data_IF_584550773066
#
_entry.id   IF_584550773066
#
_cell.length_a   1.000
_cell.length_b   1.000
_cell.length_c   1.000
_cell.angle_alpha   90.00
_cell.angle_beta   90.00
_cell.angle_gamma   90.00
#
_symmetry.space_group_name_H-M   'P 1'
#
loop_
_entity.id
_entity.type
_entity.pdbx_description
1 polymer ?
#
# COMPACT_ATOMS: atom_id res chain seq x y z
N UNK A 1 -72.19 1.04 -13.73
CA UNK A 1 -71.34 1.36 -13.06
C UNK A 1 -70.30 0.58 -12.45
N UNK A 2 -68.81 1.25 -13.25
CA UNK A 2 -67.95 0.29 -12.74
C UNK A 2 -67.49 0.34 -11.06
N UNK A 3 -67.56 -0.95 -10.53
CA UNK A 3 -66.46 -0.86 -9.19
C UNK A 3 -65.31 -0.53 -9.24
N UNK A 4 -65.01 0.92 -8.45
CA UNK A 4 -63.22 1.52 -8.53
C UNK A 4 -62.52 0.14 -7.06
N UNK A 5 -61.83 -0.43 -8.20
CA UNK A 5 -61.03 -1.85 -6.94
C UNK A 5 -60.49 -0.84 -6.34
N UNK A 6 -60.87 -0.68 -4.73
CA UNK A 6 -60.11 0.09 -3.80
C UNK A 6 -58.71 -0.94 -3.64
N UNK A 7 -57.09 -0.32 -3.54
CA UNK A 7 -56.04 -0.67 -2.92
C UNK A 7 -55.89 -1.30 -1.65
N UNK A 8 -55.90 -2.68 -1.63
CA UNK A 8 -56.07 -3.60 0.10
C UNK A 8 -55.02 -2.88 0.75
N UNK A 9 -55.15 -2.98 1.91
CA UNK A 9 -54.28 -2.89 3.21
C UNK A 9 -53.24 -3.55 2.69
N UNK A 10 -53.23 -5.11 2.81
CA UNK A 10 -52.42 -6.01 2.68
C UNK A 10 -51.30 -6.01 1.41
N UNK A 11 -51.99 -5.17 0.34
CA UNK A 11 -50.73 -5.05 -1.22
C UNK A 11 -49.98 -3.91 -0.95
N UNK A 12 -50.30 -2.59 0.07
CA UNK A 12 -49.79 -1.99 1.08
C UNK A 12 -48.67 -2.34 1.81
N UNK A 13 -48.95 -3.48 2.60
CA UNK A 13 -48.46 -4.08 3.89
C UNK A 13 -46.91 -5.50 3.10
N UNK A 14 -47.06 -5.93 2.01
CA UNK A 14 -46.41 -6.58 1.19
C UNK A 14 -45.67 -5.50 0.62
N UNK A 15 -45.61 -4.38 0.05
CA UNK A 15 -44.98 -3.86 -1.23
C UNK A 15 -43.80 -2.77 0.05
N UNK A 16 -44.45 -2.60 1.28
CA UNK A 16 -43.30 -2.00 2.38
C UNK A 16 -42.39 -3.19 2.64
N UNK A 17 -42.73 -3.88 3.10
CA UNK A 17 -42.30 -5.41 3.56
C UNK A 17 -41.24 -5.66 2.51
N UNK A 18 -40.91 -5.67 1.28
CA UNK A 18 -40.45 -5.95 0.10
C UNK A 18 -39.38 -4.78 -0.05
N UNK A 19 -39.64 -3.66 -0.04
CA UNK A 19 -38.91 -2.31 0.14
C UNK A 19 -37.95 -2.14 0.98
N UNK A 20 -38.49 -2.73 1.93
CA UNK A 20 -37.30 -2.70 3.80
C UNK A 20 -36.64 -3.82 3.22
N UNK A 21 -36.94 -4.56 2.66
CA UNK A 21 -35.74 -5.91 2.43
C UNK A 21 -34.77 -5.48 1.62
N UNK A 22 -35.27 -4.56 0.16
CA UNK A 22 -34.16 -4.45 -0.98
C UNK A 22 -33.53 -3.00 0.16
N UNK A 23 -33.76 -1.93 1.08
CA UNK A 23 -32.99 -1.09 1.58
C UNK A 23 -32.40 -1.42 2.12
N UNK A 24 -32.31 -2.40 2.97
CA UNK A 24 -31.12 -3.17 4.04
C UNK A 24 -30.62 -3.39 3.53
N UNK A 25 -30.41 -4.03 2.39
CA UNK A 25 -29.27 -4.33 1.91
C UNK A 25 -28.15 -3.27 1.04
N UNK A 26 -29.22 -2.81 0.70
CA UNK A 26 -28.53 -1.12 -0.43
C UNK A 26 -27.94 0.07 0.28
N UNK A 27 -28.19 0.03 1.75
CA UNK A 27 -27.66 0.95 2.73
C UNK A 27 -26.28 1.03 2.60
N UNK A 28 -25.98 -0.13 3.57
CA UNK A 28 -24.61 -0.19 4.09
C UNK A 28 -23.39 -0.46 3.00
N UNK A 29 -24.12 -1.21 1.39
CA UNK A 29 -23.43 -0.78 0.54
C UNK A 29 -22.80 0.44 -0.15
N UNK A 30 -24.04 0.91 0.09
CA UNK A 30 -23.88 2.55 -0.54
C UNK A 30 -22.54 3.59 0.33
N UNK A 31 -22.95 3.22 1.52
CA UNK A 31 -21.89 3.92 2.37
C UNK A 31 -20.09 3.79 2.60
N UNK A 32 -20.10 2.30 1.69
CA UNK A 32 -19.17 1.83 1.48
C UNK A 32 -18.17 2.93 -0.13
N UNK A 33 -19.11 2.71 -1.05
CA UNK A 33 -18.93 3.35 -2.21
C UNK A 33 -18.88 4.71 -2.29
N UNK A 34 -19.70 5.39 -0.97
CA UNK A 34 -19.65 7.08 -0.97
C UNK A 34 -18.25 6.96 -0.60
N UNK A 35 -17.46 6.49 0.68
CA UNK A 35 -16.06 6.28 1.65
C UNK A 35 -15.14 6.29 0.53
N UNK A 36 -15.62 5.05 -0.43
CA UNK A 36 -14.19 4.98 -1.44
C UNK A 36 -14.09 5.95 -2.33
N UNK A 37 -15.09 6.61 -3.15
CA UNK A 37 -15.40 7.31 -3.61
C UNK A 37 -14.89 8.83 -2.95
N UNK A 38 -14.83 9.25 -1.85
CA UNK A 38 -14.35 10.58 -0.92
C UNK A 38 -12.51 9.68 -1.19
N UNK A 39 -12.18 8.87 -0.57
CA UNK A 39 -10.42 8.05 -0.63
C UNK A 39 -10.19 8.40 -1.62
N UNK A 40 -10.68 8.65 -3.00
CA UNK A 40 -10.39 8.41 -4.47
C UNK A 40 -10.25 10.01 -4.84
N UNK A 41 -11.00 10.47 -4.35
CA UNK A 41 -11.11 11.94 -4.35
C UNK A 41 -9.54 12.99 -3.67
N UNK A 42 -9.75 12.35 -2.54
CA UNK A 42 -8.48 13.00 -1.58
C UNK A 42 -7.22 12.26 -2.11
N UNK A 43 -6.98 11.40 -2.69
CA UNK A 43 -6.18 10.84 -3.22
C UNK A 43 -5.50 11.36 -4.62
N UNK A 44 -6.92 11.79 -5.49
CA UNK A 44 -6.37 12.59 -6.66
C UNK A 44 -5.93 14.26 -6.46
N UNK A 45 -6.49 14.64 -5.21
CA UNK A 45 -5.96 16.16 -4.67
C UNK A 45 -4.17 15.50 -4.36
N UNK A 46 -3.71 14.85 -3.45
CA UNK A 46 -2.47 14.63 -3.06
C UNK A 46 -2.03 14.67 -4.31
N UNK A 47 -2.24 13.85 -5.73
CA UNK A 47 -1.54 13.50 -6.95
C UNK A 47 -1.40 15.01 -7.61
N UNK A 48 -2.47 15.77 -7.38
CA UNK A 48 -2.54 17.06 -8.03
C UNK A 48 -1.56 18.15 -7.40
N UNK A 49 -1.02 17.72 -6.05
CA UNK A 49 -0.37 18.97 -4.96
C UNK A 49 0.91 18.33 -5.58
N UNK A 50 1.19 16.94 -5.48
CA UNK A 50 2.61 16.45 -5.49
C UNK A 50 2.90 17.32 -7.15
N UNK A 51 2.50 16.95 -8.46
CA UNK A 51 2.40 17.04 -9.54
C UNK A 51 2.99 18.66 -9.53
N UNK A 52 2.06 19.80 -9.12
CA UNK A 52 2.01 20.98 -8.88
C UNK A 52 3.83 21.54 -8.19
N UNK A 53 4.17 21.04 -7.45
CA UNK A 53 5.18 20.61 -6.47
C UNK A 53 6.33 20.67 -7.52
N UNK A 54 6.49 19.10 -8.23
CA UNK A 54 7.42 18.95 -9.05
C UNK A 54 7.78 19.62 -10.34
N UNK A 55 6.49 20.29 -10.62
CA UNK A 55 6.67 21.31 -11.57
C UNK A 55 7.51 22.85 -11.49
N UNK A 56 7.17 23.22 -10.24
CA UNK A 56 7.75 24.42 -9.51
C UNK A 56 9.68 23.94 -9.58
N UNK A 57 9.30 23.12 -8.70
CA UNK A 57 10.92 22.48 -8.43
C UNK A 57 11.56 21.96 -9.42
N UNK A 58 11.03 21.32 -10.71
CA UNK A 58 12.18 21.56 -12.10
C UNK A 58 12.18 22.80 -12.27
N UNK A 59 10.98 24.18 -12.57
CA UNK A 59 11.22 25.30 -13.04
C UNK A 59 12.30 26.05 -12.05
N UNK A 60 12.49 25.87 -10.95
CA UNK A 60 13.48 26.77 -10.14
C UNK A 60 14.62 26.08 -10.25
N UNK A 61 15.12 24.80 -10.67
CA UNK A 61 16.39 23.79 -10.51
C UNK A 61 16.89 24.08 -9.27
N UNK A 62 15.59 23.67 -8.50
CA UNK A 62 15.73 23.42 -7.17
C UNK A 62 15.91 21.97 -6.56
N UNK A 63 16.41 21.27 -5.21
CA UNK A 63 16.37 20.39 -4.62
C UNK A 63 15.00 20.14 -3.85
N UNK A 64 14.59 19.41 -3.13
CA UNK A 64 13.40 19.23 -2.03
C UNK A 64 13.44 20.35 -1.35
N UNK A 65 12.33 21.02 -1.29
CA UNK A 65 12.20 22.45 -1.29
C UNK A 65 11.18 22.44 -0.25
N UNK A 66 10.77 22.38 1.22
CA UNK A 66 9.96 22.28 2.30
C UNK A 66 9.17 23.56 1.94
N UNK A 67 9.39 24.67 1.95
CA UNK A 67 8.76 26.04 1.71
C UNK A 67 7.88 26.01 0.34
N UNK A 68 8.58 25.79 -0.55
CA UNK A 68 8.07 25.42 -2.15
C UNK A 68 6.81 25.07 -2.20
N UNK A 69 6.53 23.61 -1.34
CA UNK A 69 6.06 22.82 -1.10
C UNK A 69 4.37 23.32 -0.19
N UNK A 70 5.22 24.36 0.95
CA UNK A 70 4.19 24.66 1.43
C UNK A 70 3.56 25.99 0.69
N UNK A 71 3.84 26.55 -0.43
CA UNK A 71 3.43 27.23 -1.05
C UNK A 71 2.59 26.63 -2.45
N UNK A 72 2.64 25.61 -2.33
CA UNK A 72 1.76 24.98 -3.39
C UNK A 72 0.66 24.30 -2.44
N UNK A 73 1.35 24.00 -1.43
CA UNK A 73 -0.41 23.76 -0.82
C UNK A 73 -1.08 24.38 -0.70
N UNK A 74 -1.15 26.16 0.15
CA UNK A 74 -1.45 27.07 0.32
C UNK A 74 -2.14 27.58 -0.74
N UNK A 75 -2.09 27.36 -1.99
CA UNK A 75 -1.78 27.50 -3.20
C UNK A 75 -1.75 29.80 -3.69
N UNK A 76 -0.06 29.77 -3.22
CA UNK A 76 0.30 30.61 -2.83
C UNK A 76 0.05 31.28 -4.32
N UNK A 77 -0.79 32.53 -4.14
CA UNK A 77 -0.90 34.06 -5.35
C UNK A 77 -1.90 32.93 -6.34
N UNK A 78 -2.55 32.00 -6.28
CA UNK A 78 -3.85 31.27 -7.06
C UNK A 78 -2.84 30.62 -7.93
N UNK A 79 -1.57 30.64 -8.08
CA UNK A 79 -0.39 29.93 -9.22
C UNK A 79 -1.04 28.35 -9.10
N UNK A 80 -1.35 27.47 -8.45
CA UNK A 80 -0.97 26.31 -8.66
C UNK A 80 -2.51 25.40 -8.94
N UNK A 81 -3.21 25.79 -8.55
CA UNK A 81 -4.90 25.32 -8.70
C UNK A 81 -6.28 26.28 -8.70
N UNK A 82 -6.79 26.34 -9.64
CA UNK A 82 -8.11 26.72 -10.08
C UNK A 82 -8.90 27.24 -8.46
N UNK A 83 -9.15 25.98 -7.83
CA UNK A 83 -9.56 26.15 -6.44
C UNK A 83 -8.69 25.35 -5.26
N UNK A 84 -9.04 25.80 -3.94
CA UNK A 84 -7.40 25.14 -3.15
C UNK A 84 -8.26 23.17 -3.15
N UNK A 85 -7.35 22.12 -3.13
CA UNK A 85 -7.76 21.29 -3.05
C UNK A 85 -8.26 20.95 -1.66
N UNK A 86 -9.19 20.32 -1.51
CA UNK A 86 -9.72 19.98 -0.17
C UNK A 86 -10.28 18.46 0.14
N UNK A 87 -9.86 17.74 1.43
CA UNK A 87 -10.31 16.54 1.88
C UNK A 87 -12.14 16.83 1.84
N UNK A 88 -12.59 15.25 1.15
CA UNK A 88 -13.65 15.45 1.08
C UNK A 88 -14.92 15.39 2.85
N UNK A 89 -13.82 14.28 3.52
CA UNK A 89 -14.35 13.74 5.08
C UNK A 89 -13.64 15.19 5.60
N UNK A 90 -13.27 16.45 5.63
CA UNK A 90 -13.00 17.62 5.95
C UNK A 90 -11.69 17.52 6.82
N UNK A 91 -10.68 16.43 6.14
CA UNK A 91 -9.23 16.32 7.03
C UNK A 91 -8.37 17.60 6.18
N UNK A 92 -7.05 17.48 6.87
CA UNK A 92 -5.97 18.44 6.33
C UNK A 92 -5.29 18.42 5.46
N UNK A 93 -4.18 19.03 4.44
CA UNK A 93 -3.04 18.50 3.75
C UNK A 93 -2.14 18.87 4.75
N UNK A 94 -1.25 17.93 4.95
CA UNK A 94 -0.36 17.98 6.00
C UNK A 94 1.27 17.86 4.96
N UNK A 95 2.46 18.18 5.57
CA UNK A 95 4.05 18.20 4.65
C UNK A 95 4.40 16.76 5.58
N UNK A 96 4.85 16.17 5.53
CA UNK A 96 5.75 15.28 6.14
C UNK A 96 6.82 15.12 5.50
N UNK A 97 8.15 15.82 6.40
CA UNK A 97 9.42 15.31 6.42
C UNK A 97 9.84 13.53 6.08
N UNK A 98 11.02 12.45 5.58
CA UNK A 98 11.35 11.87 5.53
C UNK A 98 13.45 11.30 4.77
N UNK A 99 13.28 10.66 5.45
CA UNK A 99 15.00 10.53 5.45
C UNK A 99 14.92 9.18 3.55
N UNK A 100 15.22 9.58 2.45
CA UNK A 100 15.49 8.82 1.17
C UNK A 100 16.35 7.94 1.73
N UNK A 101 16.85 7.11 1.18
CA UNK A 101 17.36 5.47 1.01
C UNK A 101 19.00 5.97 0.89
N UNK A 102 19.31 7.34 -0.24
CA UNK A 102 20.55 8.35 -0.08
C UNK A 102 21.31 9.28 1.50
N UNK A 103 20.13 9.04 2.18
CA UNK A 103 19.87 9.91 2.92
C UNK A 103 20.01 11.25 3.58
N UNK A 104 19.20 11.46 2.43
CA UNK A 104 19.16 12.68 1.90
C UNK A 104 17.59 13.38 2.71
N UNK A 105 16.98 14.71 3.14
CA UNK A 105 15.75 15.00 3.53
C UNK A 105 14.94 15.28 2.52
N UNK A 106 13.61 14.11 2.28
CA UNK A 106 12.59 14.92 1.15
C UNK A 106 11.26 14.63 1.91
N UNK A 107 10.33 15.79 1.00
CA UNK A 107 8.81 16.06 2.02
C UNK A 107 7.82 15.34 1.18
N UNK A 108 6.89 15.18 1.56
CA UNK A 108 5.60 14.55 0.83
C UNK A 108 4.24 15.47 1.73
N UNK A 109 3.57 15.27 0.52
CA UNK A 109 1.92 15.81 1.36
C UNK A 109 0.92 14.41 1.97
N UNK A 110 0.07 14.44 2.94
CA UNK A 110 -0.35 13.56 3.88
C UNK A 110 -1.90 14.42 3.85
N UNK A 111 -2.85 13.97 3.77
CA UNK A 111 -4.51 14.01 4.75
C UNK A 111 -4.92 13.37 6.08
N UNK A 112 -5.00 14.27 6.98
CA UNK A 112 -5.08 14.12 8.34
C UNK A 112 -6.15 12.99 8.56
N UNK A 113 -7.21 12.97 7.60
CA UNK A 113 -8.06 11.52 7.79
C UNK A 113 -7.90 10.33 6.78
N UNK A 114 -7.43 10.80 5.60
CA UNK A 114 -7.31 9.38 4.55
C UNK A 114 -5.99 9.32 4.57
N UNK A 115 -4.83 9.72 5.10
CA UNK A 115 -3.29 9.46 4.51
C UNK A 115 -3.04 8.82 6.82
N UNK A 116 -3.71 8.49 7.57
CA UNK A 116 -3.74 7.86 8.42
C UNK A 116 -2.60 6.29 8.50
N UNK A 117 -2.62 6.04 6.71
CA UNK A 117 -2.06 5.40 6.64
C UNK A 117 -1.97 5.58 4.82
N UNK A 118 -1.23 6.51 3.77
CA UNK A 118 -0.74 6.74 2.72
C UNK A 118 0.25 6.01 2.10
N UNK A 119 0.76 4.71 2.55
CA UNK A 119 1.79 3.54 2.09
C UNK A 119 1.56 2.83 1.24
N UNK A 120 1.35 2.63 -0.03
CA UNK A 120 0.80 1.68 -0.75
C UNK A 120 1.06 0.20 -0.18
N UNK A 121 0.34 -0.78 -0.24
CA UNK A 121 0.94 -2.03 0.37
C UNK A 121 2.15 -2.71 0.57
N UNK A 122 3.16 -2.48 -0.71
CA UNK A 122 4.53 -2.19 -0.43
C UNK A 122 4.94 -1.55 0.47
N UNK A 123 4.68 -0.51 0.40
CA UNK A 123 5.56 1.02 1.54
C UNK A 123 4.84 0.12 2.98
N UNK A 124 3.56 -0.13 3.29
CA UNK A 124 3.14 -0.34 4.12
C UNK A 124 3.71 -1.70 5.11
N UNK A 125 4.16 -2.79 4.31
CA UNK A 125 4.73 -4.12 4.47
C UNK A 125 6.57 -3.29 4.87
N UNK A 126 7.01 -2.62 4.25
CA UNK A 126 8.18 -1.52 4.85
C UNK A 126 7.93 -0.83 5.96
N UNK A 127 7.07 -0.71 6.34
CA UNK A 127 6.40 0.11 7.69
C UNK A 127 6.29 -0.78 8.44
N UNK A 128 5.77 -1.82 8.18
CA UNK A 128 5.92 -2.56 9.56
C UNK A 128 6.72 -3.70 9.69
N UNK A 129 7.64 -4.09 8.99
CA UNK A 129 8.70 -4.42 8.71
C UNK A 129 10.02 -3.27 10.08
N UNK A 130 9.86 -2.75 9.86
CA UNK A 130 10.31 -1.20 10.78
C UNK A 130 9.78 -1.55 11.51
N UNK A 131 8.80 -0.92 12.28
CA UNK A 131 7.80 -1.37 13.12
C UNK A 131 7.75 -2.13 14.03
N UNK A 132 8.11 -3.55 13.55
CA UNK A 132 8.39 -4.83 14.13
C UNK A 132 9.87 -4.93 14.74
N UNK A 133 10.59 -4.23 13.83
CA UNK A 133 12.15 -4.45 14.59
C UNK A 133 12.43 -3.10 15.39
N UNK A 134 11.55 -1.91 15.41
CA UNK A 134 11.85 -0.75 16.62
C UNK A 134 10.86 -1.61 17.58
N UNK A 135 9.99 -1.44 17.64
CA UNK A 135 8.86 -1.86 18.50
C UNK A 135 8.16 -3.52 19.02
N UNK A 136 9.17 -3.85 18.82
CA UNK A 136 9.02 -5.71 19.05
C UNK A 136 7.99 -5.95 20.00
N UNK A 137 7.49 -5.47 21.17
CA UNK A 137 6.90 -5.76 21.97
C UNK A 137 5.56 -5.45 21.74
N UNK A 138 5.11 -4.56 20.67
CA UNK A 138 3.67 -4.75 20.13
C UNK A 138 3.19 -6.39 19.36
N UNK A 139 4.19 -6.90 18.97
CA UNK A 139 4.01 -7.91 18.22
C UNK A 139 4.40 -9.05 18.82
N UNK A 140 4.78 -8.98 20.18
CA UNK A 140 4.64 -10.23 21.23
C UNK A 140 3.27 -11.45 20.69
N UNK A 141 2.34 -10.65 21.04
CA UNK A 141 1.10 -11.65 20.64
C UNK A 141 1.23 -12.30 19.43
N UNK A 142 1.83 -11.86 18.47
CA UNK A 142 2.26 -12.74 16.82
C UNK A 142 3.31 -14.01 16.52
N UNK A 143 4.06 -14.16 18.14
CA UNK A 143 5.09 -14.46 18.27
C UNK A 143 4.97 -16.41 17.73
N UNK A 144 5.63 -16.55 16.93
CA UNK A 144 5.29 -18.56 16.58
C UNK A 144 5.85 -18.88 17.70
N UNK A 145 6.57 -18.38 18.79
CA UNK A 145 7.04 -19.65 19.61
C UNK A 145 6.19 -19.37 21.16
N UNK A 146 5.23 -18.46 21.03
CA UNK A 146 3.97 -18.52 22.34
C UNK A 146 3.74 -17.10 22.15
N UNK A 147 2.38 -16.64 22.50
CA UNK A 147 2.11 -15.00 23.09
C UNK A 147 2.34 -14.36 23.94
N UNK A 148 2.82 -15.13 25.07
CA UNK A 148 3.30 -15.05 26.32
C UNK A 148 4.90 -14.49 25.68
N UNK A 149 5.96 -15.06 25.24
CA UNK A 149 6.76 -14.85 24.59
C UNK A 149 7.70 -13.57 24.45
N UNK A 150 8.41 -12.92 25.03
CA UNK A 150 9.29 -11.62 23.74
C UNK A 150 9.58 -12.15 22.71
N UNK A 151 9.83 -11.17 21.28
CA UNK A 151 10.43 -11.19 20.22
C UNK A 151 11.82 -11.14 20.28
N UNK A 152 12.75 -11.90 20.27
CA UNK A 152 14.02 -12.09 20.47
C UNK A 152 14.67 -11.24 19.05
N UNK A 153 16.21 -11.04 19.69
CA UNK A 153 17.27 -10.59 18.38
C UNK A 153 17.33 -11.50 17.31
N UNK A 154 17.57 -13.09 17.47
CA UNK A 154 18.09 -14.17 16.53
C UNK A 154 16.17 -13.81 15.33
N UNK A 155 15.11 -13.71 16.51
CA UNK A 155 14.12 -13.72 15.10
C UNK A 155 14.10 -12.71 14.43
N UNK A 156 14.45 -11.15 14.50
CA UNK A 156 14.50 -10.08 14.22
C UNK A 156 15.70 -10.39 13.26
N UNK A 157 16.55 -11.17 13.43
CA UNK A 157 17.22 -11.08 12.35
C UNK A 157 17.20 -12.41 11.26
N UNK A 158 16.21 -13.08 10.96
CA UNK A 158 15.72 -13.83 10.28
C UNK A 158 14.67 -13.45 9.42
N UNK A 159 14.95 -13.83 8.03
CA UNK A 159 13.60 -13.85 6.98
C UNK A 159 12.70 -14.73 7.30
N UNK A 160 12.37 -15.18 7.53
CA UNK A 160 11.19 -16.53 8.10
C UNK A 160 10.49 -16.07 9.25
N UNK A 161 11.32 -15.93 10.43
CA UNK A 161 10.79 -15.69 11.98
C UNK A 161 10.13 -14.36 11.91
N UNK A 162 10.95 -13.55 11.00
CA UNK A 162 10.30 -11.99 10.75
C UNK A 162 9.01 -12.03 9.98
N UNK A 163 9.01 -13.09 8.50
CA UNK A 163 8.05 -13.16 8.00
C UNK A 163 6.70 -13.61 8.84
N UNK A 164 6.89 -15.18 9.57
CA UNK A 164 5.82 -15.50 10.44
C UNK A 164 5.48 -14.36 11.29
N UNK A 165 5.99 -14.01 11.96
CA UNK A 165 5.10 -12.86 13.10
C UNK A 165 4.62 -11.56 11.72
N UNK A 166 4.92 -11.27 11.13
CA UNK A 166 4.26 -10.22 10.32
C UNK A 166 2.89 -10.75 9.98
N UNK A 167 2.88 -12.02 9.00
CA UNK A 167 1.71 -12.70 8.80
C UNK A 167 1.11 -13.50 9.42
N UNK A 168 0.85 -13.65 10.92
CA UNK A 168 0.55 -13.80 11.67
C UNK A 168 -0.47 -12.56 12.33
N UNK A 169 0.28 -10.82 12.32
CA UNK A 169 -0.07 -9.73 12.65
C UNK A 169 -1.44 -9.79 11.32
N UNK A 170 -0.81 -10.12 10.47
CA UNK A 170 -1.61 -9.93 9.20
C UNK A 170 -2.50 -10.70 9.23
N UNK A 171 -3.64 -11.52 9.70
CA UNK A 171 -4.45 -12.28 9.71
C UNK A 171 -4.04 -13.51 9.06
N UNK A 172 -2.97 -14.13 8.85
CA UNK A 172 -2.30 -15.53 8.66
C UNK A 172 -2.12 -15.17 6.85
N UNK A 173 -2.26 -14.00 6.13
CA UNK A 173 -2.24 -14.05 5.01
C UNK A 173 -1.46 -12.74 4.45
N UNK A 174 -0.59 -12.95 3.27
CA UNK A 174 -0.44 -11.59 2.37
C UNK A 174 -1.47 -11.27 1.71
N UNK A 175 -1.08 -9.94 1.43
CA UNK A 175 -2.00 -9.49 0.85
C UNK A 175 -1.33 -9.95 -1.00
N UNK A 176 -2.90 -9.78 -1.86
CA UNK A 176 -2.89 -10.63 -3.20
C UNK A 176 -2.76 -9.21 -4.48
N UNK A 177 -1.99 -9.63 -5.82
CA UNK A 177 -1.45 -8.63 -6.72
C UNK A 177 -2.22 -9.68 -8.10
N UNK A 178 -2.82 -8.85 -8.74
CA UNK A 178 -3.12 -9.27 -9.87
C UNK A 178 -2.61 -8.18 -11.05
N UNK A 179 -2.06 -8.62 -12.15
CA UNK A 179 -1.86 -7.62 -13.42
C UNK A 179 -3.00 -7.54 -14.14
N UNK A 180 -3.25 -6.68 -14.64
CA UNK A 180 -4.69 -6.26 -16.21
C UNK A 180 -4.45 -7.68 -17.04
N UNK A 181 -5.76 -7.90 -17.43
CA UNK A 181 -5.93 -8.77 -18.30
C UNK A 181 -5.62 -10.24 -18.13
N UNK A 182 -5.25 -10.75 -16.56
CA UNK A 182 -4.41 -11.68 -15.98
C UNK A 182 -5.49 -12.37 -15.11
N UNK A 183 -5.88 -13.86 -14.76
CA UNK A 183 -6.17 -14.13 -13.98
C UNK A 183 -5.11 -15.04 -12.55
N UNK A 184 -4.07 -14.52 -12.83
CA UNK A 184 -3.00 -14.87 -11.82
C UNK A 184 -2.73 -14.24 -10.40
N UNK A 185 -3.51 -15.00 -9.74
CA UNK A 185 -2.83 -14.17 -8.58
C UNK A 185 -1.24 -14.87 -8.15
N UNK A 186 -1.02 -13.26 -7.15
CA UNK A 186 0.30 -13.12 -6.95
C UNK A 186 0.26 -12.80 -5.03
N UNK A 187 1.30 -13.32 -4.81
CA UNK A 187 1.01 -12.86 -2.89
C UNK A 187 2.15 -11.89 -2.98
N UNK A 188 1.84 -10.60 -2.32
CA UNK A 188 2.81 -9.64 -1.99
C UNK A 188 3.62 -9.96 -0.56
N UNK A 189 4.77 -10.14 -0.78
CA UNK A 189 5.17 -10.41 0.35
C UNK A 189 6.72 -9.91 0.95
N UNK A 190 7.28 -9.38 1.98
CA UNK A 190 8.60 -9.42 2.07
C UNK A 190 9.43 -10.09 2.31
N UNK A 191 10.80 -9.69 1.87
CA UNK A 191 12.38 -10.53 2.03
C UNK A 191 13.17 -10.02 2.83
N UNK A 192 14.05 -10.41 3.41
CA UNK A 192 15.06 -9.98 3.96
C UNK A 192 16.32 -10.87 3.58
N UNK A 193 17.22 -9.91 3.17
CA UNK A 193 18.63 -11.06 2.99
C UNK A 193 19.29 -11.06 4.24
N UNK A 194 19.05 -12.05 5.33
CA UNK A 194 19.53 -12.63 6.09
C UNK A 194 20.79 -13.86 6.60
N UNK A 195 21.07 -14.17 5.34
CA UNK A 195 21.77 -15.84 4.97
C UNK A 195 22.99 -15.29 5.42
N UNK A 196 23.55 -16.07 6.19
CA UNK A 196 24.88 -15.79 6.78
C UNK A 196 25.60 -17.31 6.96
N UNK A 197 26.82 -17.43 6.27
CA UNK A 197 27.30 -18.54 5.87
C UNK A 197 28.89 -17.94 6.09
N UNK A 198 29.85 -19.36 5.83
CA UNK A 198 31.35 -19.03 6.17
C UNK A 198 31.71 -18.16 5.27
N UNK A 199 31.57 -18.02 4.24
CA UNK A 199 31.68 -17.21 3.02
C UNK A 199 31.13 -16.02 2.77
N UNK A 200 29.69 -15.94 3.41
CA UNK A 200 28.60 -14.75 2.95
C UNK A 200 28.39 -14.18 4.29
N UNK A 201 28.50 -12.75 3.75
CA UNK A 201 27.95 -11.97 4.85
C UNK A 201 26.69 -11.50 4.47
N UNK A 202 25.56 -11.06 5.35
CA UNK A 202 23.98 -11.28 4.64
C UNK A 202 24.18 -9.14 4.59
N UNK A 203 23.41 -8.73 3.30
CA UNK A 203 23.50 -7.49 3.38
C UNK A 203 22.44 -6.98 4.20
N UNK A 204 21.49 -7.81 4.90
CA UNK A 204 20.51 -7.16 5.82
C UNK A 204 19.31 -5.92 4.81
N UNK A 205 19.83 -6.30 3.70
CA UNK A 205 18.60 -5.56 2.76
C UNK A 205 16.96 -6.27 2.98
N UNK A 206 16.36 -5.23 2.27
CA UNK A 206 14.82 -5.79 2.92
C UNK A 206 14.20 -4.93 1.60
N UNK A 207 13.22 -5.95 0.91
CA UNK A 207 12.11 -5.89 -0.32
C UNK A 207 10.96 -6.20 -0.28
N UNK A 208 10.09 -5.86 -1.49
CA UNK A 208 9.16 -6.53 -1.27
C UNK A 208 8.72 -6.83 -3.02
N UNK A 209 8.34 -8.28 -2.76
CA UNK A 209 8.47 -9.36 -4.60
C UNK A 209 6.99 -9.72 -4.24
N UNK A 210 6.33 -9.88 -5.34
CA UNK A 210 5.33 -10.94 -5.12
C UNK A 210 5.61 -12.37 -6.47
N UNK A 211 4.85 -13.32 -5.73
CA UNK A 211 5.07 -14.84 -6.42
C UNK A 211 3.85 -15.27 -6.81
N UNK A 212 3.73 -16.55 -7.27
CA UNK A 212 2.61 -17.48 -7.50
C UNK A 212 2.60 -18.41 -6.11
N UNK A 213 3.14 -18.23 -5.33
CA UNK A 213 3.23 -18.91 -4.11
C UNK A 213 4.17 -18.60 -2.88
N UNK A 214 4.38 -19.48 -1.52
CA UNK A 214 5.16 -18.96 -0.97
C UNK A 214 6.05 -19.67 -1.20
N UNK A 215 7.35 -19.34 -1.99
CA UNK A 215 8.33 -19.49 -2.90
C UNK A 215 9.11 -18.90 -2.74
N UNK A 216 10.46 -18.62 -2.90
CA UNK A 216 11.45 -17.89 -3.30
C UNK A 216 12.12 -17.32 -4.74
N UNK A 217 11.24 -17.84 -5.64
CA UNK A 217 10.91 -17.22 -7.17
C UNK A 217 10.15 -15.94 -7.56
N UNK A 218 10.42 -15.07 -7.60
CA UNK A 218 10.00 -14.02 -7.60
C UNK A 218 9.62 -13.91 -9.06
N UNK A 219 7.88 -13.52 -9.24
CA UNK A 219 7.87 -13.15 -10.97
C UNK A 219 7.48 -11.37 -10.83
N UNK A 220 6.90 -11.00 -9.84
CA UNK A 220 7.58 -9.40 -9.73
C UNK A 220 8.14 -9.05 -8.59
N UNK A 221 8.55 -7.59 -8.59
CA UNK A 221 9.79 -7.09 -7.58
C UNK A 221 8.84 -5.57 -8.07
N UNK A 222 9.16 -5.12 -6.30
CA UNK A 222 8.58 -3.79 -6.06
C UNK A 222 9.94 -2.66 -6.00
N UNK A 223 10.33 -1.60 -6.83
CA UNK A 223 11.77 -0.97 -7.14
C UNK A 223 11.15 -0.01 -5.50
N UNK A 224 11.67 0.79 -4.44
CA UNK A 224 10.94 1.08 -3.50
C UNK A 224 11.62 2.29 -4.04
N UNK A 225 12.85 2.34 -4.61
CA UNK A 225 13.15 3.76 -4.89
C UNK A 225 11.93 4.55 -6.09
N UNK A 226 11.71 3.67 -7.25
CA UNK A 226 10.80 4.76 -7.98
C UNK A 226 9.36 4.88 -7.27
N UNK A 227 9.30 3.70 -6.74
CA UNK A 227 7.48 3.16 -6.05
C UNK A 227 6.92 2.29 -7.21
N UNK A 228 7.66 1.76 -8.32
CA UNK A 228 7.21 1.36 -9.03
C UNK A 228 7.36 -0.36 -8.94
N UNK A 229 6.51 -1.45 -10.09
CA UNK A 229 6.84 -3.12 -9.82
C UNK A 229 7.20 -2.90 -11.73
N UNK A 230 8.20 -3.98 -11.23
CA UNK A 230 8.81 -4.86 -12.59
C UNK A 230 8.39 -6.48 -12.83
N UNK A 231 7.96 -6.46 -13.90
CA UNK A 231 7.62 -7.90 -14.28
C UNK A 231 8.16 -8.29 -15.27
N UNK A 232 8.84 -9.62 -15.53
CA UNK A 232 9.47 -10.15 -16.87
C UNK A 232 9.43 -9.54 -18.37
N UNK A 233 9.95 -9.22 -19.36
CA UNK A 233 9.48 -9.07 -20.44
C UNK A 233 9.05 -10.61 -21.37
N UNK A 234 9.47 -11.86 -20.73
CA UNK A 234 9.08 -13.26 -21.40
C UNK A 234 7.97 -13.77 -20.08
N UNK A 235 7.44 -14.38 -21.09
CA UNK A 235 6.07 -15.52 -19.78
C UNK A 235 7.16 -16.53 -19.04
N UNK A 236 6.49 -16.43 -17.86
CA UNK A 236 7.26 -17.77 -17.32
C UNK A 236 8.44 -17.49 -16.58
N UNK A 237 9.33 -16.41 -16.61
CA UNK A 237 10.47 -15.98 -15.79
C UNK A 237 10.21 -15.87 -14.83
N UNK A 238 11.41 -15.91 -13.97
CA UNK A 238 11.37 -15.91 -12.46
C UNK A 238 12.65 -15.24 -11.92
N UNK A 239 12.83 -14.62 -10.81
CA UNK A 239 14.34 -14.50 -10.38
C UNK A 239 14.55 -15.26 -8.97
N UNK A 240 15.06 -16.11 -9.09
CA UNK A 240 15.45 -16.80 -7.47
C UNK A 240 15.88 -15.31 -6.60
N UNK A 241 15.38 -15.06 -5.47
CA UNK A 241 15.84 -13.87 -4.47
C UNK A 241 16.29 -14.43 -3.30
N UNK A 242 16.38 -15.59 -2.71
CA UNK A 242 17.10 -16.88 -1.79
C UNK A 242 18.25 -15.98 -1.93
N UNK A 243 18.98 -15.49 -0.92
CA UNK A 243 20.33 -15.05 -0.04
C UNK A 243 20.90 -13.96 -1.10
N UNK A 244 19.97 -13.11 -1.94
CA UNK A 244 20.36 -11.84 -2.76
C UNK A 244 19.80 -10.88 -1.97
N UNK A 245 20.95 -10.03 -2.17
CA UNK A 245 20.56 -8.51 -1.63
C UNK A 245 19.85 -7.74 -2.94
N UNK A 246 18.86 -6.70 -2.65
CA UNK A 246 18.19 -6.17 -3.46
C UNK A 246 19.20 -5.53 -4.44
N UNK A 247 20.12 -5.02 -4.20
CA UNK A 247 21.08 -4.60 -5.65
C UNK A 247 21.58 -6.11 -6.52
N UNK A 248 21.31 -7.14 -6.09
CA UNK A 248 22.04 -8.08 -7.07
C UNK A 248 20.53 -8.67 -7.86
N UNK A 249 19.74 -8.27 -7.18
CA UNK A 249 18.14 -8.38 -8.00
C UNK A 249 17.92 -7.58 -8.65
N UNK A 250 18.27 -6.41 -8.01
CA UNK A 250 17.76 -5.24 -9.86
C UNK A 250 18.98 -5.48 -10.36
N UNK A 251 20.02 -5.75 -10.74
CA UNK A 251 21.11 -5.99 -11.65
C UNK A 251 20.89 -7.07 -12.53
N UNK A 252 19.88 -8.42 -11.97
CA UNK A 252 19.57 -8.83 -12.37
C UNK A 252 18.19 -8.88 -13.43
N UNK A 253 17.19 -7.98 -12.82
CA UNK A 253 16.08 -7.68 -13.23
C UNK A 253 16.28 -6.64 -14.57
N UNK A 254 17.51 -6.05 -14.79
CA UNK A 254 18.47 -4.92 -15.71
C UNK A 254 18.65 -6.43 -16.81
N UNK A 255 19.32 -7.21 -16.77
CA UNK A 255 19.90 -7.91 -17.46
C UNK A 255 19.11 -9.09 -18.18
N UNK A 256 17.77 -9.20 -17.57
CA UNK A 256 16.77 -9.57 -18.07
C UNK A 256 15.99 -9.18 -18.76
N UNK A 257 15.94 -7.74 -18.79
CA UNK A 257 15.25 -6.66 -19.74
C UNK A 257 13.83 -6.87 -18.84
N UNK A 258 13.39 -7.12 -17.47
CA UNK A 258 12.33 -6.68 -16.93
C UNK A 258 11.79 -5.42 -16.87
N UNK A 259 10.48 -5.26 -17.22
CA UNK A 259 9.60 -4.05 -18.19
C UNK A 259 8.93 -3.58 -16.81
N UNK A 260 8.38 -2.26 -16.44
CA UNK A 260 7.32 -1.77 -15.36
C UNK A 260 6.21 -2.41 -15.47
N UNK A 261 5.49 -2.65 -14.41
CA UNK A 261 3.89 -3.24 -14.32
C UNK A 261 2.78 -2.29 -13.34
N UNK A 262 1.91 -2.56 -13.78
CA UNK A 262 0.66 -1.88 -13.17
C UNK A 262 -0.29 -2.67 -12.26
N UNK A 263 0.18 -3.19 -11.35
CA UNK A 263 -0.98 -4.20 -10.89
C UNK A 263 -1.72 -4.06 -9.90
N UNK A 264 -3.02 -4.22 -10.04
CA UNK A 264 -3.82 -4.05 -8.95
C UNK A 264 -3.40 -5.05 -7.88
N UNK A 265 -3.49 -4.09 -6.34
CA UNK A 265 -3.10 -5.25 -5.63
C UNK A 265 -4.44 -4.98 -4.30
N UNK A 266 -5.04 -6.39 -3.88
CA UNK A 266 -5.98 -6.11 -2.99
C UNK A 266 -5.51 -6.54 -1.75
N UNK A 267 -6.17 -6.17 -0.79
CA UNK A 267 -6.12 -6.68 0.93
C UNK A 267 -5.41 -5.99 1.72
N UNK A 268 -5.20 -6.24 3.16
CA UNK A 268 -4.54 -5.29 4.02
C UNK A 268 -3.72 -5.66 4.60
N UNK A 269 -2.53 -4.45 5.41
CA UNK A 269 -2.14 -4.56 6.56
C UNK A 269 -2.27 -4.01 7.89
N UNK A 270 -2.38 -4.67 8.35
CA UNK A 270 -2.73 -4.76 9.89
C UNK A 270 -1.77 -4.39 10.76
N UNK A 271 -1.46 -2.72 11.04
CA UNK A 271 -0.65 -2.41 11.61
C UNK A 271 -1.34 -2.59 13.34
N UNK A 272 -0.23 -3.31 14.48
CA UNK A 272 -0.89 -3.51 15.95
C UNK A 272 -0.56 -2.26 16.65
#
# INVERSE_FOLDING_TARGET
MRKKDGFTLIELIVVIAILGILALFLVPSFIGYAQDAKKAVCDSNLTSINRAYQTKLTRLGSDENYDLLNEVLNNKNEEYFSTVPKCPDGGSYLIESYTTDSGKTAYRTKCTIHSKTTSTIPVQIFDQMKDLMDNPDKYKQFNPYGSDKDINDWQLNSNDQVRAILKKANGGKWPTLILDGSDTVYYVQPYMDTYKSETTTPSGQKYVYASTGENWFASLIYDRDSGKWYQPSTKNQTILIANKSYDTVKEEMEKLHWVEANPVISGEIIMP
#
